data_IF_230915879058
#
_entry.id   IF_230915879058
#
_cell.length_a   1.000
_cell.length_b   1.000
_cell.length_c   1.000
_cell.angle_alpha   90.00
_cell.angle_beta   90.00
_cell.angle_gamma   90.00
#
_symmetry.space_group_name_H-M   'P 1'
#
loop_
_entity.id
_entity.type
_entity.pdbx_description
1 polymer ?
#
# COMPACT_ATOMS: atom_id res chain seq x y z
N UNK A 1 -21.65 -46.05 37.64
CA UNK A 1 -20.59 -45.87 37.83
C UNK A 1 -20.23 -44.21 37.86
N UNK A 2 -19.52 -43.87 38.68
CA UNK A 2 -19.64 -42.80 39.54
C UNK A 2 -18.22 -41.88 38.39
N UNK A 3 -18.31 -41.18 37.36
CA UNK A 3 -17.44 -40.36 36.66
C UNK A 3 -16.78 -39.05 38.10
N UNK A 4 -15.23 -39.42 37.67
CA UNK A 4 -14.52 -38.92 38.35
C UNK A 4 -14.37 -37.65 38.24
N UNK A 5 -15.00 -35.99 39.25
CA UNK A 5 -14.91 -35.43 38.39
C UNK A 5 -13.51 -34.36 37.75
N UNK A 6 -12.86 -34.71 38.63
CA UNK A 6 -11.14 -34.44 38.48
C UNK A 6 -10.66 -34.51 37.28
N UNK A 7 -11.19 -35.98 36.26
CA UNK A 7 -10.52 -36.37 34.77
C UNK A 7 -11.41 -35.61 34.02
N UNK A 8 -13.08 -34.93 34.19
CA UNK A 8 -13.59 -34.69 33.41
C UNK A 8 -12.86 -33.07 33.26
N UNK A 9 -13.03 -32.49 34.54
CA UNK A 9 -12.74 -31.07 34.11
C UNK A 9 -10.84 -30.89 33.44
N UNK A 10 -10.35 -31.78 33.46
CA UNK A 10 -8.88 -31.72 32.79
C UNK A 10 -9.34 -32.51 30.86
N UNK A 11 -10.23 -32.72 30.78
CA UNK A 11 -10.48 -33.32 29.16
C UNK A 11 -11.14 -31.73 29.09
N UNK A 12 -12.52 -30.96 29.45
CA UNK A 12 -12.93 -29.81 29.29
C UNK A 12 -12.02 -28.97 28.57
N UNK A 13 -10.74 -28.84 29.63
CA UNK A 13 -9.92 -28.08 29.08
C UNK A 13 -8.88 -27.95 27.83
N UNK A 14 -8.40 -28.72 27.20
CA UNK A 14 -7.92 -29.36 26.13
C UNK A 14 -8.60 -28.98 24.86
N UNK A 15 -10.04 -28.98 25.02
CA UNK A 15 -10.76 -28.50 23.38
C UNK A 15 -11.03 -26.61 23.55
N UNK A 16 -10.24 -26.19 24.14
CA UNK A 16 -11.29 -24.58 24.21
C UNK A 16 -10.05 -24.10 23.23
N UNK A 17 -8.80 -24.36 22.90
CA UNK A 17 -7.41 -23.85 22.26
C UNK A 17 -7.80 -23.66 20.51
N UNK A 18 -8.97 -24.28 19.40
CA UNK A 18 -9.43 -24.01 18.61
C UNK A 18 -10.53 -22.79 18.08
N UNK A 19 -10.18 -21.64 19.10
CA UNK A 19 -11.01 -20.56 18.04
C UNK A 19 -10.15 -20.61 17.28
N UNK A 20 -11.73 -21.14 16.17
CA UNK A 20 -11.21 -20.56 14.86
C UNK A 20 -11.07 -19.26 14.51
N UNK A 21 -10.18 -18.52 14.26
CA UNK A 21 -10.18 -16.92 14.15
C UNK A 21 -11.28 -16.66 13.31
N UNK A 22 -12.48 -16.32 14.01
CA UNK A 22 -13.50 -15.50 13.10
C UNK A 22 -12.87 -14.18 13.05
N UNK A 23 -12.35 -14.17 11.63
CA UNK A 23 -11.94 -12.84 10.88
C UNK A 23 -13.20 -12.38 9.95
N UNK A 24 -13.41 -10.89 9.75
CA UNK A 24 -14.40 -10.82 8.66
C UNK A 24 -14.01 -10.84 6.96
N UNK A 25 -12.65 -10.84 6.99
CA UNK A 25 -11.98 -10.70 5.89
C UNK A 25 -11.27 -11.73 6.02
N UNK A 26 -10.96 -12.92 4.46
CA UNK A 26 -9.84 -13.51 4.35
C UNK A 26 -8.78 -13.16 4.50
N UNK A 27 -7.73 -14.41 4.17
CA UNK A 27 -6.38 -13.70 4.19
C UNK A 27 -5.89 -13.39 3.41
N UNK A 28 -6.17 -13.91 2.20
CA UNK A 28 -6.40 -13.02 1.04
C UNK A 28 -6.82 -11.71 0.84
N UNK A 29 -7.62 -11.59 1.31
CA UNK A 29 -8.08 -9.96 1.47
C UNK A 29 -7.62 -9.26 2.37
N UNK A 30 -7.25 -9.52 3.23
CA UNK A 30 -6.10 -8.74 4.18
C UNK A 30 -4.49 -8.67 3.49
N UNK A 31 -4.57 -9.17 2.65
CA UNK A 31 -2.98 -9.45 1.58
C UNK A 31 -3.24 -8.18 0.72
N UNK A 32 -3.85 -8.80 -0.03
CA UNK A 32 -4.50 -7.92 -1.20
C UNK A 32 -4.83 -6.84 -1.12
N UNK A 33 -5.92 -6.06 0.07
CA UNK A 33 -5.57 -4.61 0.45
C UNK A 33 -4.34 -3.86 1.10
N UNK A 34 -4.04 -4.25 1.81
CA UNK A 34 -3.18 -4.22 2.42
C UNK A 34 -1.85 -4.27 2.04
N UNK A 35 -1.32 -4.97 1.04
CA UNK A 35 -0.02 -5.15 0.61
C UNK A 35 -0.50 -5.08 -0.96
N UNK A 36 -0.55 -5.86 -1.61
CA UNK A 36 -0.49 -5.89 -3.29
C UNK A 36 -1.36 -4.32 -3.55
N UNK A 37 -2.59 -3.87 -3.16
CA UNK A 37 -3.31 -2.69 -3.91
C UNK A 37 -1.66 -1.75 -3.31
N UNK A 38 -0.49 -1.70 -2.76
CA UNK A 38 0.38 -0.61 -2.71
C UNK A 38 0.95 -0.92 -3.95
N UNK A 39 1.19 -1.66 -4.73
CA UNK A 39 1.94 -1.49 -6.22
C UNK A 39 1.28 -0.42 -7.00
N UNK A 40 -0.38 0.27 -6.51
CA UNK A 40 -0.36 1.27 -7.46
C UNK A 40 0.41 2.74 -7.00
N UNK A 41 0.68 2.62 -5.62
CA UNK A 41 1.42 3.97 -5.08
C UNK A 41 3.30 3.50 -5.15
N UNK A 42 3.55 2.38 -5.74
CA UNK A 42 4.97 1.73 -5.87
C UNK A 42 5.89 2.89 -7.00
N UNK A 43 4.92 3.61 -7.88
CA UNK A 43 6.07 4.54 -8.57
C UNK A 43 5.71 6.12 -7.58
N UNK A 44 6.75 6.19 -7.20
CA UNK A 44 7.11 7.41 -6.29
C UNK A 44 8.28 8.50 -6.55
N UNK A 45 8.27 9.89 -5.89
CA UNK A 45 9.67 10.18 -6.63
C UNK A 45 9.72 10.97 -8.08
N UNK A 46 10.86 11.29 -8.63
CA UNK A 46 11.10 11.41 -10.12
C UNK A 46 10.29 9.85 -10.88
N UNK A 47 10.38 8.96 -10.37
CA UNK A 47 9.94 7.95 -10.90
C UNK A 47 8.62 8.01 -11.38
N UNK A 48 7.39 8.60 -10.35
CA UNK A 48 5.81 8.95 -10.95
C UNK A 48 6.19 9.20 -12.15
N UNK A 49 6.68 10.70 -12.20
CA UNK A 49 6.87 11.40 -13.65
C UNK A 49 7.12 10.56 -14.71
N UNK A 50 8.16 9.82 -15.33
CA UNK A 50 8.12 8.96 -16.12
C UNK A 50 6.87 7.89 -16.31
N UNK A 51 6.25 7.80 -15.20
CA UNK A 51 5.13 6.73 -15.68
C UNK A 51 4.10 7.60 -16.63
N UNK A 52 3.99 9.25 -15.51
CA UNK A 52 3.45 9.65 -16.90
C UNK A 52 3.83 9.98 -18.03
N UNK A 53 5.29 10.72 -18.13
CA UNK A 53 5.58 10.18 -19.53
C UNK A 53 5.43 9.10 -20.33
N UNK A 54 5.15 7.65 -19.72
CA UNK A 54 5.04 6.70 -20.43
C UNK A 54 3.88 6.86 -20.98
N UNK A 55 2.78 7.13 -19.98
CA UNK A 55 1.81 6.88 -20.50
C UNK A 55 0.72 8.07 -21.11
N UNK A 56 1.93 9.15 -21.53
CA UNK A 56 1.20 10.30 -22.57
C UNK A 56 1.29 9.87 -23.99
N UNK A 57 3.12 8.82 -23.91
CA UNK A 57 3.63 8.13 -25.32
C UNK A 57 2.66 6.83 -25.27
N UNK A 58 1.80 6.19 -24.68
CA UNK A 58 1.15 4.99 -24.82
C UNK A 58 -0.49 4.72 -24.73
N UNK A 59 -1.15 5.95 -24.36
CA UNK A 59 -2.54 6.23 -24.09
C UNK A 59 -2.53 6.97 -25.33
N UNK A 60 -4.42 6.93 -26.05
CA UNK A 60 -4.82 7.79 -27.42
C UNK A 60 -6.43 7.56 -26.91
N UNK A 61 -6.90 8.27 -27.50
CA UNK A 61 -8.02 8.24 -27.32
C UNK A 61 -9.13 8.78 -26.36
N UNK A 62 -10.77 9.41 -26.61
CA UNK A 62 -11.42 10.28 -25.92
C UNK A 62 -11.17 9.85 -24.23
N UNK A 63 -11.29 10.99 -23.39
CA UNK A 63 -10.71 10.77 -22.08
C UNK A 63 -9.36 10.65 -21.58
N UNK A 64 -8.62 10.65 -22.64
CA UNK A 64 -7.11 10.67 -22.17
C UNK A 64 -6.70 11.90 -21.23
N UNK A 65 -5.82 11.87 -20.46
CA UNK A 65 -5.84 12.33 -19.13
C UNK A 65 -4.39 13.21 -19.54
N UNK A 66 -4.42 14.54 -20.39
CA UNK A 66 -3.09 15.48 -20.63
C UNK A 66 -2.56 15.86 -19.81
N UNK A 67 -3.33 16.08 -18.90
CA UNK A 67 -2.26 17.29 -18.11
C UNK A 67 -1.72 16.34 -16.67
N UNK A 68 -0.43 16.81 -16.24
CA UNK A 68 0.27 16.06 -15.07
C UNK A 68 -0.10 16.38 -14.31
N UNK A 69 -0.94 17.12 -13.27
CA UNK A 69 -1.35 17.56 -11.95
C UNK A 69 -3.51 16.83 -12.35
N UNK A 70 -4.07 16.83 -13.25
CA UNK A 70 -4.68 15.37 -13.64
C UNK A 70 -4.75 14.55 -13.56
N UNK A 71 -3.09 14.00 -14.21
CA UNK A 71 -2.85 12.52 -13.65
C UNK A 71 -2.58 12.21 -12.26
N UNK A 72 -2.10 13.27 -11.56
CA UNK A 72 -1.78 12.80 -10.02
C UNK A 72 -3.04 13.11 -9.31
N UNK A 73 -3.75 13.63 -9.45
CA UNK A 73 -5.03 14.04 -8.72
C UNK A 73 -5.68 12.52 -9.01
N UNK A 74 -6.07 12.45 -10.30
CA UNK A 74 -6.84 10.83 -9.92
C UNK A 74 -5.80 9.67 -9.68
N UNK A 75 -4.29 9.80 -9.36
CA UNK A 75 -3.43 8.78 -8.53
C UNK A 75 -3.77 9.02 -7.26
N UNK A 76 -4.25 10.33 -6.57
CA UNK A 76 -4.53 10.72 -5.07
C UNK A 76 -5.86 10.27 -4.74
N UNK A 77 -6.86 9.96 -5.75
CA UNK A 77 -7.92 9.63 -5.59
C UNK A 77 -7.81 8.42 -5.48
N UNK A 78 -7.27 7.31 -6.13
CA UNK A 78 -7.44 5.90 -6.06
C UNK A 78 -6.49 5.73 -5.13
N UNK A 79 -5.38 6.42 -4.28
CA UNK A 79 -4.58 5.94 -3.42
C UNK A 79 -5.47 6.19 -1.80
N UNK A 80 -6.44 7.44 -1.68
CA UNK A 80 -7.41 8.04 -1.04
C UNK A 80 -8.19 6.77 -0.64
N UNK A 81 -9.18 6.39 -1.91
CA UNK A 81 -9.97 5.27 -1.49
C UNK A 81 -9.35 4.14 -1.39
N UNK A 82 -8.65 3.32 -1.50
CA UNK A 82 -7.60 2.50 -1.20
C UNK A 82 -7.16 2.11 0.67
N UNK A 83 -6.50 3.34 0.87
CA UNK A 83 -6.28 3.37 2.34
C UNK A 83 -7.36 3.39 2.93
N UNK A 84 -8.56 3.92 2.88
CA UNK A 84 -10.16 3.99 3.55
C UNK A 84 -10.65 2.69 3.31
N UNK A 85 -10.35 1.46 2.84
CA UNK A 85 -10.77 0.35 2.39
C UNK A 85 -10.03 -0.23 3.58
N UNK A 86 -8.23 0.01 3.57
CA UNK A 86 -7.43 -0.46 4.28
C UNK A 86 -7.96 -0.03 5.79
N UNK A 87 -8.39 1.19 5.97
CA UNK A 87 -8.58 1.58 7.95
C UNK A 87 -9.62 0.90 7.64
N UNK A 88 -10.89 0.46 7.41
CA UNK A 88 -11.82 -0.71 7.55
C UNK A 88 -11.98 -1.70 7.75
N UNK A 89 -10.44 -1.99 7.12
CA UNK A 89 -10.31 -3.83 7.87
C UNK A 89 -10.08 -3.56 9.39
N UNK A 90 -10.64 -5.06 9.98
CA UNK A 90 -10.78 -5.66 10.94
C UNK A 90 -9.69 -6.50 10.98
N UNK A 91 -8.74 -6.39 11.42
CA UNK A 91 -7.27 -7.01 11.67
C UNK A 91 -7.43 -7.89 12.56
N UNK A 92 -7.04 -9.03 12.00
CA UNK A 92 -6.69 -10.38 13.16
C UNK A 92 -5.26 -9.66 13.46
N UNK A 93 -4.85 -10.40 14.66
CA UNK A 93 -3.42 -10.03 15.84
C UNK A 93 -2.52 -10.41 14.55
N UNK A 94 -2.47 -11.24 13.78
CA UNK A 94 -1.87 -11.82 12.72
C UNK A 94 -1.57 -11.17 11.58
N UNK A 95 -2.50 -10.23 11.46
CA UNK A 95 -2.80 -9.49 10.10
C UNK A 95 -2.15 -7.69 10.34
N UNK A 96 -2.48 -7.35 11.47
CA UNK A 96 -2.88 -6.38 12.24
C UNK A 96 -1.16 -5.63 11.87
N UNK A 97 0.02 -5.82 11.84
CA UNK A 97 1.08 -5.61 12.14
C UNK A 97 1.49 -5.01 10.53
N UNK A 98 0.99 -5.93 9.52
CA UNK A 98 0.78 -5.47 7.76
C UNK A 98 -0.13 -4.23 7.77
N UNK A 99 -1.35 -4.63 8.15
CA UNK A 99 -2.00 -3.14 7.57
C UNK A 99 -2.12 -1.82 8.45
N UNK A 100 -1.27 -2.37 9.83
CA UNK A 100 -1.04 -1.35 10.32
C UNK A 100 0.49 -0.13 9.35
N UNK A 101 0.99 -1.28 8.73
CA UNK A 101 2.64 -0.94 7.84
C UNK A 101 2.22 -0.11 6.55
N UNK A 102 0.96 -0.52 5.94
CA UNK A 102 0.29 -0.12 4.67
C UNK A 102 -0.49 0.91 5.26
N UNK A 103 -0.98 1.80 5.99
CA UNK A 103 -1.46 2.87 6.50
C UNK A 103 -0.25 3.71 6.90
N UNK A 104 0.44 3.00 7.45
CA UNK A 104 1.73 4.24 7.49
C UNK A 104 2.23 4.78 5.97
N UNK A 105 2.27 3.51 5.28
CA UNK A 105 2.87 3.53 3.33
C UNK A 105 2.26 4.22 3.04
N UNK A 106 0.69 4.33 2.45
CA UNK A 106 -0.08 4.86 2.36
C UNK A 106 -0.23 6.32 2.46
N UNK A 107 -0.10 6.95 4.18
CA UNK A 107 -0.34 8.38 4.86
C UNK A 107 1.14 8.82 4.14
N UNK A 108 2.29 8.35 3.67
CA UNK A 108 3.66 8.62 3.46
C UNK A 108 3.12 9.69 2.10
N UNK A 109 2.82 8.43 1.40
CA UNK A 109 2.57 8.38 -0.19
C UNK A 109 1.86 9.93 -0.75
N UNK A 110 0.67 9.71 0.33
CA UNK A 110 -0.38 10.82 0.07
C UNK A 110 0.31 12.18 0.54
N UNK A 111 0.86 12.19 1.40
CA UNK A 111 1.23 13.46 2.05
C UNK A 111 2.02 13.89 1.39
N UNK A 112 3.38 13.32 0.28
CA UNK A 112 4.09 13.91 -0.67
C UNK A 112 3.47 13.83 -1.73
N UNK A 113 2.51 13.09 -2.52
CA UNK A 113 1.84 13.33 -3.52
C UNK A 113 0.68 15.01 -3.37
N UNK A 114 0.00 14.90 -2.52
CA UNK A 114 -0.41 16.60 -2.06
C UNK A 114 0.46 17.53 -2.10
N UNK A 115 1.46 17.34 -1.94
CA UNK A 115 2.52 18.60 -1.24
C UNK A 115 3.51 18.75 -2.57
N UNK A 116 4.53 18.04 -2.92
CA UNK A 116 5.47 18.06 -3.27
C UNK A 116 5.40 17.66 -4.49
N UNK A 117 5.32 16.21 -5.13
CA UNK A 117 4.55 16.01 -6.27
C UNK A 117 4.01 16.84 -6.83
N UNK A 118 1.92 17.21 -6.33
CA UNK A 118 1.50 18.05 -7.09
C UNK A 118 2.07 19.85 -7.56
N UNK A 119 3.29 20.02 -6.59
CA UNK A 119 3.85 21.32 -6.95
C UNK A 119 4.78 20.73 -8.14
N UNK A 120 5.19 19.80 -8.25
CA UNK A 120 6.25 19.56 -9.66
C UNK A 120 5.18 19.39 -11.22
N UNK A 121 3.87 18.41 -10.75
CA UNK A 121 3.27 18.04 -11.90
C UNK A 121 2.20 19.76 -12.38
N UNK A 122 2.47 20.70 -11.14
CA UNK A 122 1.64 22.12 -11.94
C UNK A 122 3.25 22.83 -12.58
N UNK A 123 4.01 22.46 -12.37
CA UNK A 123 5.69 22.84 -12.92
C UNK A 123 5.42 22.80 -14.29
N UNK A 124 5.34 21.53 -14.25
CA UNK A 124 5.57 20.68 -15.92
C UNK A 124 3.96 21.11 -16.40
N UNK A 125 2.97 21.26 -16.21
CA UNK A 125 1.79 22.06 -16.83
C UNK A 125 1.55 23.01 -17.28
N UNK A 126 2.61 23.78 -16.50
CA UNK A 126 2.72 25.48 -16.70
C UNK A 126 3.98 25.70 -17.88
N UNK A 127 4.63 24.36 -18.09
CA UNK A 127 5.56 24.69 -19.18
C UNK A 127 6.83 25.32 -18.32
N UNK A 128 7.11 25.13 -16.70
CA UNK A 128 7.89 25.85 -16.30
C UNK A 128 9.36 25.90 -16.76
N UNK A 129 10.74 26.65 -16.53
CA UNK A 129 12.05 25.85 -17.05
C UNK A 129 12.62 24.61 -16.58
N UNK A 130 12.94 23.58 -17.55
CA UNK A 130 13.90 22.19 -17.50
C UNK A 130 14.56 22.34 -16.17
N UNK A 131 15.21 23.12 -16.22
CA UNK A 131 16.23 23.55 -15.10
C UNK A 131 15.59 23.73 -13.69
N UNK A 132 14.01 24.30 -13.36
CA UNK A 132 13.63 23.85 -11.81
C UNK A 132 12.70 22.83 -12.18
N UNK A 133 12.52 22.12 -12.74
CA UNK A 133 11.42 21.09 -12.98
C UNK A 133 12.71 20.01 -12.56
N UNK A 134 13.45 19.74 -13.07
CA UNK A 134 14.82 18.81 -12.49
C UNK A 134 15.37 19.18 -11.26
N UNK A 135 16.06 20.32 -10.90
CA UNK A 135 15.75 20.69 -9.81
C UNK A 135 14.59 20.04 -8.91
N UNK A 136 13.69 20.39 -8.69
CA UNK A 136 12.84 20.29 -7.80
C UNK A 136 12.52 18.10 -7.93
N UNK A 137 12.55 17.40 -8.76
CA UNK A 137 12.42 16.15 -9.18
C UNK A 137 13.56 15.84 -8.18
N UNK A 138 14.96 16.15 -8.39
CA UNK A 138 16.11 15.96 -7.24
C UNK A 138 15.73 15.99 -5.89
N UNK A 139 15.45 17.10 -5.83
CA UNK A 139 15.05 17.88 -4.15
C UNK A 139 13.92 16.60 -3.72
N UNK A 140 13.35 16.16 -4.26
CA UNK A 140 12.53 15.08 -3.98
C UNK A 140 12.62 14.20 -3.40
N UNK A 141 13.33 13.42 -4.92
CA UNK A 141 14.24 12.22 -4.43
C UNK A 141 14.98 11.92 -3.38
N UNK A 142 15.72 13.05 -3.34
CA UNK A 142 17.02 13.03 -2.02
C UNK A 142 16.87 13.69 -0.59
N UNK A 143 15.05 14.07 -0.48
CA UNK A 143 14.38 14.20 0.82
C UNK A 143 13.50 13.36 1.02
N UNK A 144 12.81 12.05 -0.01
CA UNK A 144 12.03 11.79 0.01
C UNK A 144 12.03 10.30 -0.30
N UNK A 145 12.51 10.13 -0.97
CA UNK A 145 12.97 8.98 -1.63
C UNK A 145 13.33 7.07 -0.32
N UNK A 146 14.53 7.61 0.13
CA UNK A 146 15.07 6.44 1.09
C UNK A 146 13.66 6.08 2.05
N UNK A 147 12.97 7.55 2.32
CA UNK A 147 12.00 7.02 4.26
C UNK A 147 10.78 6.25 3.23
N UNK A 148 10.65 6.47 1.60
CA UNK A 148 10.04 5.83 1.02
C UNK A 148 10.05 4.49 0.77
N UNK A 149 11.32 3.83 0.45
CA UNK A 149 11.77 3.04 0.22
C UNK A 149 11.73 1.62 1.60
N UNK A 150 12.05 2.49 2.57
CA UNK A 150 11.96 2.53 3.93
C UNK A 150 10.88 1.36 4.53
N UNK A 151 9.60 2.30 4.04
CA UNK A 151 7.93 2.00 4.65
C UNK A 151 7.66 0.91 3.56
N UNK A 152 8.22 1.08 2.09
CA UNK A 152 7.67 0.18 1.29
C UNK A 152 8.54 -1.42 1.73
N UNK A 153 9.48 -1.15 1.89
CA UNK A 153 10.11 -2.56 2.50
C UNK A 153 9.93 -2.75 3.70
N UNK A 154 9.49 -2.10 4.59
CA UNK A 154 8.78 -2.45 6.15
C UNK A 154 7.28 -3.19 5.79
N UNK A 155 6.34 -3.04 4.97
CA UNK A 155 5.22 -3.69 4.74
C UNK A 155 5.68 -4.76 4.13
N UNK A 156 6.82 -4.63 2.89
CA UNK A 156 6.58 -5.55 1.96
C UNK A 156 7.03 -7.07 2.70
N UNK A 157 7.97 -6.90 4.03
CA UNK A 157 8.91 -7.76 4.50
C UNK A 157 7.69 -8.56 5.85
N UNK A 158 6.65 -7.55 5.94
CA UNK A 158 5.54 -7.98 7.00
C UNK A 158 4.44 -8.71 5.86
N UNK A 159 4.28 -8.50 4.59
CA UNK A 159 3.90 -9.28 3.74
C UNK A 159 3.72 -10.54 3.49
N UNK A 160 5.16 -10.48 3.19
CA UNK A 160 5.92 -11.76 2.62
C UNK A 160 5.55 -12.76 3.84
N UNK A 161 6.00 -12.19 5.14
CA UNK A 161 5.62 -13.52 6.29
C UNK A 161 4.13 -13.43 6.32
N UNK A 162 3.18 -12.75 6.33
CA UNK A 162 1.96 -12.91 6.44
C UNK A 162 1.37 -13.62 5.19
N UNK A 163 1.69 -13.53 3.93
CA UNK A 163 1.63 -14.34 2.95
C UNK A 163 1.89 -15.86 3.12
N UNK A 164 3.29 -16.12 3.46
CA UNK A 164 3.64 -17.37 3.69
C UNK A 164 3.11 -18.22 4.81
N UNK A 165 2.54 -17.39 5.53
CA UNK A 165 2.05 -18.26 7.44
C UNK A 165 0.84 -19.07 6.58
N UNK A 166 -0.23 -17.95 5.60
CA UNK A 166 -1.25 -18.30 5.03
C UNK A 166 -1.47 -19.08 3.94
N UNK A 167 -0.24 -19.18 3.13
CA UNK A 167 -0.03 -20.55 2.35
C UNK A 167 -0.49 -19.60 1.17
N UNK A 168 -0.86 -17.66 0.76
CA UNK A 168 -0.98 -17.20 -0.55
C UNK A 168 0.44 -17.25 -1.42
N UNK A 169 0.13 -17.46 -2.65
CA UNK A 169 0.78 -17.17 -3.44
C UNK A 169 1.58 -15.73 -4.01
N UNK A 170 2.70 -15.60 -3.51
CA UNK A 170 3.14 -13.96 -3.96
C UNK A 170 3.60 -13.97 -5.52
N UNK A 171 2.92 -13.34 -6.08
CA UNK A 171 3.18 -12.82 -7.50
C UNK A 171 4.53 -11.74 -7.74
N UNK A 172 5.72 -11.76 -7.11
CA UNK A 172 6.74 -10.85 -6.75
C UNK A 172 6.74 -10.26 -8.43
N UNK A 173 6.40 -8.61 -8.39
CA UNK A 173 6.27 -7.44 -9.79
C UNK A 173 7.80 -6.95 -9.12
N UNK A 174 8.97 -7.34 -10.40
CA UNK A 174 10.00 -6.64 -10.52
C UNK A 174 9.80 -4.93 -10.19
N UNK A 175 10.42 -4.44 -9.57
CA UNK A 175 10.67 -2.78 -9.01
C UNK A 175 12.15 -2.45 -9.30
#
# INVERSE_FOLDING_TARGET
MRLNIKKVMLMVMVFTITACEFSVNTPEEYFDQAALNTNDISRFGAYYFEGYQKYLKNVSGPGKVTGCEEYLKNSIDRAEKTLEKVKKLRPTPSAKPMVDASVTFYNYVLTSYKNEHLKIARMIDKHEPEQEINKALTELDTKQYDAFIEKYNALWKLAEIYAKDNKIEVKKMPF
#
